data_IF_263966981392
#
_entry.id   IF_263966981392
#
_cell.length_a   1.000
_cell.length_b   1.000
_cell.length_c   1.000
_cell.angle_alpha   90.00
_cell.angle_beta   90.00
_cell.angle_gamma   90.00
#
_symmetry.space_group_name_H-M   'P 1'
#
loop_
_entity.id
_entity.type
_entity.pdbx_description
1 polymer ?
#
# COMPACT_ATOMS: atom_id res chain seq x y z
N UNK A 1 -36.97 -19.39 -2.36
CA UNK A 1 -35.55 -18.56 -1.02
C UNK A 1 -34.31 -18.75 -2.25
N UNK A 2 -33.98 -17.73 -2.62
CA UNK A 2 -32.97 -17.64 -4.18
C UNK A 2 -31.47 -17.27 -3.21
N UNK A 3 -30.45 -18.16 -3.71
CA UNK A 3 -29.63 -18.40 -3.12
C UNK A 3 -28.54 -17.31 -3.40
N UNK A 4 -29.13 -15.94 -3.90
CA UNK A 4 -28.28 -14.58 -4.90
C UNK A 4 -28.06 -13.70 -3.73
N UNK A 5 -28.67 -13.80 -3.00
CA UNK A 5 -28.80 -12.52 -1.79
C UNK A 5 -27.70 -12.59 -1.03
N UNK A 6 -26.84 -13.16 -0.90
CA UNK A 6 -25.89 -13.72 -0.12
C UNK A 6 -24.26 -13.06 -1.10
N UNK A 7 -23.73 -12.63 -2.09
CA UNK A 7 -23.04 -12.59 -2.72
C UNK A 7 -22.78 -10.56 -2.50
N UNK A 8 -22.55 -10.01 -1.42
CA UNK A 8 -22.00 -8.82 -0.97
C UNK A 8 -20.76 -8.47 -1.96
N UNK A 9 -20.99 -8.26 -2.84
CA UNK A 9 -19.68 -7.23 -3.67
C UNK A 9 -18.77 -7.20 -2.82
N UNK A 10 -17.96 -7.63 -2.62
CA UNK A 10 -16.65 -7.34 -1.78
C UNK A 10 -16.17 -6.21 -2.59
N UNK A 11 -15.94 -4.96 -2.35
CA UNK A 11 -15.61 -3.62 -2.74
C UNK A 11 -14.27 -3.57 -2.33
N UNK A 12 -13.40 -4.17 -3.68
CA UNK A 12 -12.34 -4.15 -3.34
C UNK A 12 -11.56 -2.84 -3.77
N UNK A 13 -11.04 -2.40 -2.39
CA UNK A 13 -10.81 -0.89 -2.45
C UNK A 13 -9.06 -1.23 -2.85
N UNK A 14 -8.50 -0.13 -3.42
CA UNK A 14 -7.22 -0.71 -3.67
C UNK A 14 -6.75 0.79 -3.63
N UNK A 15 -5.32 1.30 -2.82
CA UNK A 15 -4.81 2.32 -2.74
C UNK A 15 -3.54 2.31 -3.19
N UNK A 16 -3.11 3.37 -3.85
CA UNK A 16 -1.56 3.85 -4.12
C UNK A 16 -1.02 4.37 -3.56
N UNK A 17 0.23 4.44 -2.66
CA UNK A 17 0.84 4.64 -1.59
C UNK A 17 2.51 4.58 -2.09
N UNK A 18 3.18 5.67 -1.95
CA UNK A 18 4.50 5.88 -2.10
C UNK A 18 5.48 5.51 -1.06
N UNK A 19 6.07 4.39 -0.43
CA UNK A 19 7.07 4.54 0.15
C UNK A 19 8.38 5.03 -0.18
N UNK A 20 9.12 5.93 1.13
CA UNK A 20 10.87 6.58 0.93
C UNK A 20 11.12 6.17 2.17
N UNK A 21 12.30 6.09 1.83
CA UNK A 21 13.46 5.70 2.49
C UNK A 21 14.41 6.98 2.31
N UNK A 22 15.15 8.34 2.93
CA UNK A 22 15.92 8.56 3.08
C UNK A 22 17.09 9.22 3.67
N UNK A 23 18.24 9.28 3.53
CA UNK A 23 19.38 9.26 4.67
C UNK A 23 19.37 9.98 5.83
N UNK A 24 18.57 10.83 5.81
CA UNK A 24 18.12 11.63 6.99
C UNK A 24 17.59 11.18 7.95
N UNK A 25 17.17 9.75 8.23
CA UNK A 25 16.13 8.98 8.58
C UNK A 25 14.19 9.38 8.30
N UNK A 26 15.06 10.15 7.09
CA UNK A 26 13.45 10.41 6.96
C UNK A 26 12.80 9.66 6.27
N UNK A 27 11.38 8.73 7.08
CA UNK A 27 10.51 7.68 6.29
C UNK A 27 9.32 8.18 6.38
N UNK A 28 8.29 7.14 5.52
CA UNK A 28 6.93 6.95 6.08
C UNK A 28 6.19 6.02 5.99
N UNK A 29 7.40 4.64 6.51
CA UNK A 29 7.11 3.58 7.16
C UNK A 29 5.88 3.33 8.14
N UNK A 30 5.92 4.78 9.17
CA UNK A 30 4.82 4.40 10.57
C UNK A 30 3.09 4.92 9.49
N UNK A 31 3.43 5.30 8.40
CA UNK A 31 1.93 5.35 7.58
C UNK A 31 1.47 4.04 6.97
N UNK A 32 2.50 3.82 6.45
CA UNK A 32 2.56 2.32 5.25
C UNK A 32 1.94 1.12 6.94
N UNK A 33 2.53 0.72 7.95
CA UNK A 33 2.63 0.33 8.90
C UNK A 33 0.68 0.36 10.01
N UNK A 34 0.61 1.69 9.51
CA UNK A 34 -1.07 1.80 9.99
C UNK A 34 -2.07 1.33 9.01
N UNK A 35 -1.46 1.51 7.84
CA UNK A 35 -2.76 0.93 6.92
C UNK A 35 -3.22 -0.40 6.89
N UNK A 36 -1.31 -1.30 7.49
CA UNK A 36 -1.55 -2.46 7.74
C UNK A 36 -2.12 -2.64 8.72
N UNK A 37 -1.88 -2.23 9.98
CA UNK A 37 -3.11 -2.60 10.88
C UNK A 37 -4.08 -2.30 11.24
N UNK A 38 -4.81 -1.29 10.33
CA UNK A 38 -6.39 -1.11 9.94
C UNK A 38 -6.88 -2.02 8.77
N UNK A 39 -5.71 -3.00 8.50
CA UNK A 39 -6.49 -4.13 7.75
C UNK A 39 -6.33 -4.47 6.38
N UNK A 40 -5.42 -3.49 5.76
CA UNK A 40 -5.29 -3.54 4.44
C UNK A 40 -4.37 -3.94 3.92
N UNK A 41 -3.95 -4.76 2.85
CA UNK A 41 -2.86 -5.76 2.99
C UNK A 41 -1.78 -5.43 1.88
N UNK A 42 -0.61 -5.90 1.46
CA UNK A 42 0.08 -5.21 0.13
C UNK A 42 -0.54 -6.03 -0.81
N UNK A 43 -0.88 -5.89 -1.82
CA UNK A 43 -1.02 -6.30 -3.27
C UNK A 43 0.53 -6.43 -4.11
N UNK A 44 0.96 -5.16 -4.42
CA UNK A 44 2.18 -5.36 -4.84
C UNK A 44 3.27 -4.12 -4.17
N UNK A 45 4.18 -4.58 -4.71
CA UNK A 45 5.55 -3.34 -4.43
C UNK A 45 6.57 -3.52 -5.84
N UNK A 46 6.78 -1.74 -6.17
CA UNK A 46 7.55 -2.03 -7.48
C UNK A 46 8.23 -0.65 -7.16
N UNK A 47 9.83 -1.34 -7.33
CA UNK A 47 10.77 -0.12 -6.85
C UNK A 47 10.44 1.22 -7.97
N UNK A 48 10.66 2.44 -7.72
CA UNK A 48 10.49 3.82 -8.41
C UNK A 48 12.04 3.90 -8.62
N UNK A 49 12.27 4.42 -10.02
CA UNK A 49 13.74 4.91 -10.18
C UNK A 49 13.94 6.47 -9.72
N UNK A 50 14.58 6.76 -9.27
CA UNK A 50 15.24 7.86 -9.04
C UNK A 50 16.67 8.81 -8.88
N UNK A 51 16.81 9.67 -9.37
CA UNK A 51 18.23 9.94 -9.70
C UNK A 51 19.25 10.36 -8.33
N UNK A 52 18.42 10.60 -7.40
CA UNK A 52 19.54 11.19 -6.10
C UNK A 52 19.41 9.22 -5.18
N UNK A 53 21.12 8.98 -5.29
CA UNK A 53 22.17 8.24 -4.42
C UNK A 53 21.65 7.63 -3.47
N UNK A 54 20.80 8.82 -2.47
CA UNK A 54 20.78 9.39 -1.21
C UNK A 54 18.81 8.79 -0.94
N UNK A 55 18.50 8.44 -1.48
CA UNK A 55 17.22 8.22 -1.12
C UNK A 55 16.59 6.78 -1.79
N UNK A 56 15.56 6.01 -1.64
CA UNK A 56 14.50 5.06 -2.35
C UNK A 56 13.39 5.16 -2.16
N UNK A 57 12.70 4.81 -3.35
CA UNK A 57 11.85 5.00 -3.24
C UNK A 57 10.58 3.98 -3.96
N UNK A 58 9.40 3.28 -3.77
CA UNK A 58 8.96 2.61 -4.35
C UNK A 58 6.86 2.17 -3.92
N UNK A 59 6.86 2.22 -5.07
CA UNK A 59 4.96 2.31 -5.16
C UNK A 59 4.87 1.30 -4.58
N UNK A 60 3.58 1.27 -3.42
CA UNK A 60 2.97 0.09 -3.12
C UNK A 60 1.67 0.05 -3.52
N UNK A 61 0.96 -1.12 -3.92
CA UNK A 61 -0.48 -1.24 -4.22
C UNK A 61 -0.76 -1.90 -2.90
N UNK A 62 -1.96 -1.28 -2.16
CA UNK A 62 -2.48 -1.52 -0.94
C UNK A 62 -3.95 -2.08 -1.64
N UNK A 63 -4.45 -3.14 -0.64
CA UNK A 63 -5.85 -3.76 -0.65
C UNK A 63 -7.06 -4.06 0.17
N UNK A 64 -8.45 -4.05 0.23
CA UNK A 64 -8.95 -4.09 1.17
C UNK A 64 -10.20 -4.35 0.58
#
# INVERSE_FOLDING_TARGET
>A
MLYWESMEEAVYMQKAFVLYFMSEKKTNLDELNQLLAEGWKVASQSPMSNSNLNSSFSLVILEK
#
